data_IF_927255169185
#
_entry.id   IF_927255169185
#
_cell.length_a   1.000
_cell.length_b   1.000
_cell.length_c   1.000
_cell.angle_alpha   90.00
_cell.angle_beta   90.00
_cell.angle_gamma   90.00
#
_symmetry.space_group_name_H-M   'P 1'
#
loop_
_entity.id
_entity.type
_entity.pdbx_description
1 polymer ?
#
# COMPACT_ATOMS: atom_id res chain seq x y z
N UNK A 1 73.28 22.11 9.12
CA UNK A 1 73.26 23.04 8.60
C UNK A 1 71.72 24.03 9.00
N UNK A 2 71.47 24.91 9.65
CA UNK A 2 70.39 25.52 9.72
C UNK A 2 70.63 26.87 8.92
N UNK A 3 69.11 28.12 9.77
CA UNK A 3 68.28 27.99 8.41
C UNK A 3 68.03 29.59 7.91
N UNK A 4 66.92 29.81 7.17
CA UNK A 4 66.48 31.06 8.01
C UNK A 4 65.22 31.08 6.69
N UNK A 5 63.64 31.46 7.09
CA UNK A 5 63.03 32.34 7.94
C UNK A 5 63.50 33.81 7.33
N UNK A 6 61.95 34.51 6.97
CA UNK A 6 61.14 35.21 8.40
C UNK A 6 60.07 34.49 7.45
N UNK A 7 59.16 35.73 7.92
CA UNK A 7 57.20 35.40 8.39
C UNK A 7 56.68 36.56 8.17
N UNK A 8 55.01 36.45 8.76
CA UNK A 8 54.46 37.35 9.49
C UNK A 8 53.85 38.62 8.54
N UNK A 9 53.01 39.19 8.30
CA UNK A 9 51.93 38.74 10.19
C UNK A 9 50.04 39.34 9.46
N UNK A 10 49.20 39.31 10.45
CA UNK A 10 47.73 39.79 10.30
C UNK A 10 47.67 41.15 11.31
N UNK A 11 46.56 41.64 10.60
CA UNK A 11 46.11 42.71 11.70
C UNK A 11 44.87 43.33 11.26
N UNK A 12 43.59 43.20 11.77
CA UNK A 12 42.22 44.02 11.52
C UNK A 12 42.43 45.26 12.80
N UNK A 13 41.42 46.33 12.73
CA UNK A 13 40.45 46.77 11.94
C UNK A 13 39.80 48.18 11.95
N UNK A 14 39.82 49.23 10.92
CA UNK A 14 39.03 50.43 11.18
C UNK A 14 38.86 50.87 10.19
N UNK A 15 37.10 51.71 10.45
CA UNK A 15 36.96 52.99 9.90
C UNK A 15 36.62 53.99 10.40
N UNK A 16 36.09 55.34 10.42
CA UNK A 16 35.22 55.81 9.17
C UNK A 16 35.35 57.02 8.53
N UNK A 17 34.37 57.39 7.44
CA UNK A 17 33.95 58.75 7.17
C UNK A 17 32.98 58.83 6.17
N UNK A 18 31.93 59.59 6.31
CA UNK A 18 31.25 60.63 5.14
C UNK A 18 31.11 60.42 3.98
N UNK A 19 29.70 60.49 2.85
CA UNK A 19 28.77 61.24 3.44
C UNK A 19 27.22 61.33 2.59
N UNK A 20 26.01 61.33 3.52
CA UNK A 20 25.15 62.26 2.69
C UNK A 20 24.54 61.35 2.24
N UNK A 21 22.81 60.98 1.86
CA UNK A 21 21.97 61.75 2.53
C UNK A 21 20.38 61.72 3.54
N UNK A 22 19.66 61.98 4.47
CA UNK A 22 19.12 62.03 5.00
C UNK A 22 17.75 61.28 5.06
N UNK A 23 16.77 61.08 6.03
CA UNK A 23 15.96 60.25 6.48
C UNK A 23 14.24 60.99 6.10
N UNK A 24 13.73 60.27 6.20
CA UNK A 24 12.38 60.96 6.72
C UNK A 24 11.61 59.73 6.98
N UNK A 25 10.91 59.67 8.47
CA UNK A 25 10.05 58.58 8.78
C UNK A 25 8.52 59.41 10.05
N UNK A 26 7.34 59.88 9.89
CA UNK A 26 6.64 60.25 10.52
C UNK A 26 5.39 59.65 10.51
N UNK A 27 4.66 59.83 11.61
CA UNK A 27 3.10 59.16 11.52
C UNK A 27 2.55 60.72 12.51
N UNK A 28 1.40 60.60 12.86
CA UNK A 28 -0.02 60.47 12.39
C UNK A 28 -0.87 61.13 12.70
N UNK A 29 -1.84 61.79 12.27
CA UNK A 29 -3.04 62.67 12.60
C UNK A 29 -4.47 62.65 11.34
N UNK A 30 -5.70 62.88 12.61
CA UNK A 30 -6.80 62.96 11.69
C UNK A 30 -7.43 64.36 11.02
N UNK A 31 -8.29 64.62 10.62
CA UNK A 31 -9.78 64.47 11.04
C UNK A 31 -11.19 64.33 9.72
N UNK A 32 -11.72 63.94 9.99
CA UNK A 32 -13.32 64.15 9.22
C UNK A 32 -13.33 64.11 7.85
N UNK A 33 -14.60 63.78 6.80
CA UNK A 33 -16.19 62.65 7.40
C UNK A 33 -16.34 62.67 6.13
N UNK A 34 -17.38 61.63 5.79
CA UNK A 34 -19.40 62.06 6.33
C UNK A 34 -19.72 61.02 6.86
N UNK A 35 -21.13 60.99 6.03
CA UNK A 35 -22.38 60.30 6.29
C UNK A 35 -22.42 59.18 5.11
N UNK A 36 -23.34 58.15 5.67
CA UNK A 36 -24.62 57.44 5.17
C UNK A 36 -24.64 56.44 6.08
N UNK A 37 -26.43 56.53 6.63
CA UNK A 37 -26.68 55.15 7.08
C UNK A 37 -27.82 54.93 6.88
N UNK A 38 -27.48 53.24 6.35
CA UNK A 38 -28.71 52.24 5.67
C UNK A 38 -29.27 51.63 6.85
N UNK A 39 -30.70 51.83 6.85
CA UNK A 39 -31.43 50.45 7.62
C UNK A 39 -30.83 49.15 7.42
N UNK A 40 -31.60 48.14 8.23
CA UNK A 40 -31.61 46.80 7.92
C UNK A 40 -32.54 46.15 7.07
N UNK A 41 -32.32 45.31 6.27
CA UNK A 41 -33.42 44.86 5.72
C UNK A 41 -34.08 44.25 6.22
N UNK A 42 -35.44 44.81 6.63
CA UNK A 42 -36.77 44.05 7.38
C UNK A 42 -37.06 43.02 6.74
N UNK A 43 -37.24 42.83 5.55
CA UNK A 43 -37.94 42.05 4.33
C UNK A 43 -37.19 40.68 4.31
N UNK A 44 -35.90 40.31 4.49
CA UNK A 44 -35.10 39.28 4.34
C UNK A 44 -35.57 38.01 5.54
N UNK A 45 -35.99 38.67 6.50
CA UNK A 45 -37.19 37.66 7.50
C UNK A 45 -38.10 36.68 7.05
N UNK A 46 -38.97 37.30 6.22
CA UNK A 46 -40.23 36.72 5.87
C UNK A 46 -40.46 35.42 6.04
N UNK A 47 -39.00 34.87 5.14
CA UNK A 47 -39.13 33.24 4.91
C UNK A 47 -38.75 32.31 6.22
N UNK A 48 -38.13 33.20 7.23
CA UNK A 48 -37.94 32.21 8.23
C UNK A 48 -39.28 31.61 9.06
N UNK A 49 -39.89 32.41 9.22
CA UNK A 49 -41.66 31.88 9.82
C UNK A 49 -42.23 30.50 9.15
N UNK A 50 -42.07 30.46 7.94
CA UNK A 50 -42.32 29.55 6.79
C UNK A 50 -40.93 28.77 6.15
N UNK A 51 -39.91 28.35 6.60
CA UNK A 51 -39.41 26.94 6.97
C UNK A 51 -39.36 26.68 8.25
N UNK A 52 -39.57 27.54 9.18
CA UNK A 52 -39.77 26.89 10.58
C UNK A 52 -40.92 26.06 10.62
N UNK A 53 -41.92 26.82 9.90
CA UNK A 53 -43.31 25.92 10.00
C UNK A 53 -43.50 24.98 9.08
N UNK A 54 -42.78 24.48 7.81
CA UNK A 54 -42.49 23.15 6.97
C UNK A 54 -41.55 22.36 7.56
N UNK A 55 -40.77 23.09 8.61
CA UNK A 55 -39.28 21.95 9.23
C UNK A 55 -40.43 21.39 10.73
N UNK A 56 -41.33 21.72 10.82
CA UNK A 56 -42.62 21.17 12.02
C UNK A 56 -43.35 20.33 11.57
N UNK A 57 -44.01 20.67 10.40
CA UNK A 57 -45.07 19.68 9.51
C UNK A 57 -44.21 18.50 8.82
N UNK A 58 -42.67 18.47 8.51
CA UNK A 58 -42.22 17.53 7.62
C UNK A 58 -41.30 16.74 9.07
N UNK A 59 -41.38 17.26 10.54
CA UNK A 59 -41.04 16.66 11.37
C UNK A 59 -42.42 15.96 12.05
N UNK A 60 -43.42 16.54 12.45
CA UNK A 60 -44.88 15.55 12.42
C UNK A 60 -44.93 14.48 11.77
N UNK A 61 -44.69 14.83 10.32
CA UNK A 61 -44.88 13.67 9.44
C UNK A 61 -44.15 12.59 9.75
N UNK A 62 -43.23 12.48 9.93
CA UNK A 62 -41.41 11.96 9.54
C UNK A 62 -41.90 10.96 11.38
N UNK A 63 -42.55 11.99 11.98
CA UNK A 63 -43.07 11.26 13.59
C UNK A 63 -44.38 10.65 13.61
N UNK A 64 -45.29 10.47 12.78
CA UNK A 64 -46.41 9.91 12.75
C UNK A 64 -46.00 8.77 11.53
N UNK A 65 -45.27 8.31 10.80
CA UNK A 65 -44.66 7.99 9.51
C UNK A 65 -43.89 6.49 10.54
N UNK A 66 -42.91 7.34 11.31
CA UNK A 66 -41.82 6.46 12.68
C UNK A 66 -43.03 6.07 13.49
N UNK A 67 -44.02 6.44 13.84
CA UNK A 67 -44.81 5.71 14.98
C UNK A 67 -46.08 4.79 14.18
N UNK A 68 -46.14 4.68 13.00
CA UNK A 68 -46.92 4.25 12.21
C UNK A 68 -45.73 2.63 12.17
N UNK A 69 -44.74 2.62 11.61
CA UNK A 69 -43.57 1.73 11.30
C UNK A 69 -43.10 0.84 12.54
N UNK A 70 -42.90 1.42 13.68
CA UNK A 70 -42.82 0.87 14.78
C UNK A 70 -44.18 0.07 15.90
N UNK A 71 -45.06 0.81 15.09
CA UNK A 71 -46.39 -0.32 15.59
C UNK A 71 -46.93 -1.85 14.94
N UNK A 72 -45.51 -1.81 13.78
CA UNK A 72 -46.04 -2.82 12.33
C UNK A 72 -44.52 -4.25 13.06
N UNK A 73 -43.37 -3.67 13.04
CA UNK A 73 -42.42 -4.43 13.27
C UNK A 73 -41.72 -4.60 14.71
N UNK A 74 -42.36 -5.75 15.59
CA UNK A 74 -41.16 -6.16 16.64
C UNK A 74 -40.84 -7.14 15.73
N UNK A 75 -39.04 -6.74 16.06
CA UNK A 75 -38.12 -7.62 15.94
C UNK A 75 -37.68 -8.77 16.76
N UNK A 76 -38.69 -9.34 16.27
CA UNK A 76 -38.58 -10.89 17.33
C UNK A 76 -37.26 -11.52 16.37
N UNK A 77 -36.52 -12.58 17.87
CA UNK A 77 -35.70 -13.17 17.29
C UNK A 77 -36.15 -14.05 17.05
N UNK A 78 -35.33 -15.44 15.82
CA UNK A 78 -35.28 -16.60 15.56
C UNK A 78 -36.43 -17.77 16.74
N UNK A 79 -35.71 -17.20 18.02
CA UNK A 79 -36.39 -17.98 19.19
C UNK A 79 -37.63 -17.69 19.98
N UNK A 80 -38.17 -16.70 19.10
CA UNK A 80 -39.72 -16.03 19.79
C UNK A 80 -40.55 -16.08 18.41
N UNK A 81 -39.91 -17.22 17.38
CA UNK A 81 -41.15 -17.26 16.31
C UNK A 81 -41.75 -18.99 16.70
N UNK A 82 -41.42 -19.61 17.67
CA UNK A 82 -41.58 -21.00 17.58
C UNK A 82 -42.52 -21.21 18.91
N UNK A 83 -43.59 -21.30 18.62
CA UNK A 83 -44.62 -21.82 20.36
C UNK A 83 -45.73 -22.40 19.32
N UNK A 84 -46.02 -23.47 19.84
CA UNK A 84 -47.41 -24.59 19.25
C UNK A 84 -46.99 -25.34 18.05
N UNK A 85 -47.00 -26.53 17.80
CA UNK A 85 -47.32 -27.51 17.46
C UNK A 85 -46.42 -28.14 15.50
N UNK A 86 -45.21 -28.57 16.24
CA UNK A 86 -45.05 -29.97 15.76
C UNK A 86 -43.31 -30.17 16.16
N UNK A 87 -43.22 -31.40 16.78
CA UNK A 87 -42.03 -32.27 17.39
C UNK A 87 -41.68 -32.72 16.38
N UNK A 88 -41.20 -31.75 15.34
CA UNK A 88 -39.40 -31.97 14.40
C UNK A 88 -38.13 -31.59 14.66
N UNK A 89 -37.43 -32.38 14.79
CA UNK A 89 -36.44 -32.00 16.14
C UNK A 89 -35.41 -31.29 15.34
N UNK A 90 -35.40 -29.85 14.92
CA UNK A 90 -34.64 -29.08 14.61
C UNK A 90 -33.29 -28.93 14.99
N UNK A 91 -32.38 -29.68 14.34
CA UNK A 91 -31.19 -29.48 14.42
C UNK A 91 -30.72 -28.09 14.34
N UNK A 92 -30.39 -27.30 14.76
CA UNK A 92 -29.69 -25.89 14.91
C UNK A 92 -28.60 -25.86 13.83
N UNK A 93 -28.24 -25.30 12.97
CA UNK A 93 -27.68 -24.93 12.17
C UNK A 93 -26.07 -24.77 12.95
N UNK A 94 -25.19 -25.66 13.93
CA UNK A 94 -23.88 -25.12 13.94
C UNK A 94 -22.80 -24.88 13.59
N UNK A 95 -22.60 -24.21 12.93
CA UNK A 95 -21.30 -23.88 12.47
C UNK A 95 -20.10 -25.03 12.08
N UNK A 96 -19.72 -25.45 11.38
CA UNK A 96 -18.30 -25.77 11.30
C UNK A 96 -17.44 -25.78 12.27
N UNK A 97 -16.92 -26.84 12.94
CA UNK A 97 -15.52 -26.48 13.60
C UNK A 97 -14.57 -26.26 12.77
N UNK A 98 -13.69 -25.25 13.13
CA UNK A 98 -12.52 -24.84 12.17
C UNK A 98 -11.22 -26.15 12.23
N UNK A 99 -10.77 -26.11 11.48
CA UNK A 99 -9.98 -27.63 11.43
C UNK A 99 -8.66 -27.38 11.57
N UNK A 100 -8.49 -28.19 13.22
CA UNK A 100 -7.08 -27.66 13.57
C UNK A 100 -5.75 -27.61 13.44
N UNK A 101 -5.72 -28.59 12.35
CA UNK A 101 -4.63 -28.11 11.19
C UNK A 101 -4.34 -26.58 10.86
N UNK A 102 -5.58 -25.43 10.82
CA UNK A 102 -5.25 -24.54 10.08
C UNK A 102 -4.93 -23.41 10.65
N UNK A 103 -4.37 -22.13 10.71
CA UNK A 103 -3.85 -21.24 11.31
C UNK A 103 -4.84 -20.41 10.92
N UNK A 104 -6.10 -20.05 11.82
CA UNK A 104 -7.03 -18.94 11.23
C UNK A 104 -7.17 -17.41 11.63
N UNK A 105 -5.39 -17.20 12.09
CA UNK A 105 -5.38 -16.35 12.66
C UNK A 105 -4.07 -15.68 11.91
N UNK A 106 -3.28 -15.80 10.81
CA UNK A 106 -2.41 -16.06 10.01
C UNK A 106 -1.53 -14.28 10.86
N UNK A 107 -0.05 -14.28 10.62
CA UNK A 107 0.91 -12.73 10.60
C UNK A 107 1.63 -13.16 9.36
N UNK A 108 1.91 -11.97 8.82
CA UNK A 108 2.64 -11.70 7.63
C UNK A 108 3.41 -10.62 7.71
N UNK A 109 4.93 -11.05 7.33
CA UNK A 109 5.91 -10.51 7.56
C UNK A 109 6.10 -9.22 6.35
N UNK A 110 6.08 -7.91 6.31
CA UNK A 110 6.15 -6.87 5.38
C UNK A 110 7.81 -6.27 5.05
N UNK A 111 8.69 -6.50 4.34
CA UNK A 111 9.77 -5.90 4.26
C UNK A 111 9.63 -4.60 4.70
N UNK A 112 10.19 -3.53 5.17
CA UNK A 112 10.34 -2.49 5.08
C UNK A 112 11.45 -1.73 3.91
N UNK A 113 11.19 -0.57 2.94
CA UNK A 113 12.05 -0.30 2.32
C UNK A 113 13.05 1.07 2.58
N UNK A 114 14.12 1.07 1.88
CA UNK A 114 14.88 2.31 2.22
C UNK A 114 14.44 3.48 2.06
N UNK A 115 14.69 4.72 2.98
CA UNK A 115 13.79 5.76 3.11
C UNK A 115 12.58 6.24 3.64
N UNK A 116 12.01 6.95 3.63
CA UNK A 116 10.64 7.69 4.47
C UNK A 116 9.61 7.68 3.37
N UNK A 117 9.91 6.95 2.10
CA UNK A 117 8.20 7.12 1.00
C UNK A 117 7.94 8.08 0.69
N UNK A 118 8.94 8.95 0.79
CA UNK A 118 8.43 10.46 0.63
C UNK A 118 9.76 11.06 -0.44
N UNK A 119 10.60 10.86 -0.92
CA UNK A 119 11.86 11.78 -1.16
C UNK A 119 12.10 12.81 0.42
N UNK A 120 12.60 12.20 1.50
CA UNK A 120 13.23 12.95 2.10
C UNK A 120 12.35 14.20 2.85
N UNK A 121 11.19 13.92 2.65
CA UNK A 121 10.20 15.39 2.90
C UNK A 121 9.71 14.47 4.14
N UNK A 122 9.72 13.63 4.76
CA UNK A 122 9.06 12.97 6.27
C UNK A 122 10.05 12.38 6.73
N UNK A 123 11.57 12.21 6.34
CA UNK A 123 12.64 11.90 7.02
C UNK A 123 13.64 11.91 5.98
N UNK A 124 14.76 12.44 6.32
CA UNK A 124 16.08 12.56 5.40
C UNK A 124 17.13 11.92 6.44
N UNK A 125 17.00 11.52 7.54
CA UNK A 125 18.00 10.12 7.79
C UNK A 125 18.70 8.74 6.77
N UNK A 126 19.44 8.40 6.90
CA UNK A 126 20.45 7.52 5.65
C UNK A 126 19.86 6.43 6.64
N UNK A 127 19.47 5.94 7.36
CA UNK A 127 18.81 4.85 8.43
C UNK A 127 17.11 5.16 8.04
N UNK A 128 16.43 5.73 7.27
CA UNK A 128 14.58 5.98 7.49
C UNK A 128 14.26 4.20 6.65
N UNK A 129 13.25 4.13 6.95
CA UNK A 129 12.19 2.80 6.38
C UNK A 129 11.38 2.97 6.55
N UNK A 130 10.81 2.53 5.60
CA UNK A 130 8.87 2.70 5.09
C UNK A 130 8.77 1.68 4.58
N UNK A 131 7.00 1.36 5.15
CA UNK A 131 6.46 0.25 4.53
C UNK A 131 4.72 1.49 4.21
N UNK A 132 4.67 1.55 2.92
CA UNK A 132 3.48 2.35 2.31
C UNK A 132 2.81 1.51 2.94
N UNK A 133 1.22 2.29 3.12
CA UNK A 133 0.37 1.70 3.89
C UNK A 133 -0.63 0.89 3.50
N UNK A 134 -0.69 0.55 1.66
CA UNK A 134 -1.22 0.26 0.91
C UNK A 134 -0.89 -1.30 0.68
N UNK A 135 0.29 -1.59 1.34
CA UNK A 135 0.53 -3.01 1.63
C UNK A 135 0.36 -3.64 3.07
N UNK A 136 0.07 -2.67 3.90
CA UNK A 136 -0.42 -2.84 5.21
C UNK A 136 -2.37 -3.33 4.98
N UNK A 137 -2.45 -2.74 4.26
CA UNK A 137 -3.86 -2.62 4.02
C UNK A 137 -4.48 -3.86 3.06
N UNK A 138 -3.63 -4.69 2.10
CA UNK A 138 -3.39 -5.59 1.41
C UNK A 138 -3.64 -6.60 1.94
N UNK A 139 -2.63 -6.82 3.01
CA UNK A 139 -2.40 -8.23 3.89
C UNK A 139 -3.89 -8.10 4.86
N UNK A 140 -4.13 -6.89 5.29
CA UNK A 140 -5.42 -6.75 6.46
C UNK A 140 -6.73 -7.07 5.98
N UNK A 141 -6.89 -7.01 4.76
CA UNK A 141 -8.31 -6.88 3.81
C UNK A 141 -8.33 -8.63 3.73
N UNK A 142 -7.22 -9.08 3.48
CA UNK A 142 -7.08 -10.64 3.62
C UNK A 142 -7.26 -11.72 4.84
N UNK A 143 -7.59 -10.63 6.07
CA UNK A 143 -7.86 -11.22 6.92
C UNK A 143 -6.54 -11.76 7.77
N UNK A 144 -5.29 -11.36 7.41
CA UNK A 144 -4.21 -11.45 8.32
C UNK A 144 -3.89 -10.26 8.77
N UNK A 145 -2.92 -10.30 9.93
CA UNK A 145 -2.04 -9.30 10.80
C UNK A 145 -0.62 -9.23 10.36
N UNK A 146 -0.14 -7.90 10.13
CA UNK A 146 1.63 -7.54 9.44
C UNK A 146 2.57 -7.41 10.68
N UNK A 147 3.38 -7.89 10.54
CA UNK A 147 4.62 -7.65 11.40
C UNK A 147 5.90 -6.80 10.29
N UNK A 148 6.59 -5.56 11.16
CA UNK A 148 7.34 -4.85 10.11
C UNK A 148 8.42 -5.83 10.40
N UNK A 149 9.45 -6.14 9.25
CA UNK A 149 10.59 -6.73 8.68
C UNK A 149 11.38 -5.75 8.26
N UNK A 150 12.47 -4.92 9.61
CA UNK A 150 13.10 -3.81 9.26
C UNK A 150 14.63 -3.96 8.79
N UNK A 151 14.75 -3.40 7.39
CA UNK A 151 15.72 -3.99 6.93
C UNK A 151 17.13 -3.77 7.12
N UNK A 152 16.87 -2.48 8.29
CA UNK A 152 17.93 -2.36 8.51
C UNK A 152 18.69 -2.75 10.38
N UNK A 153 17.51 -3.43 10.48
CA UNK A 153 17.67 -3.60 11.52
C UNK A 153 18.75 -4.79 12.05
N UNK A 154 19.02 -5.24 13.39
CA UNK A 154 20.34 -6.28 13.42
C UNK A 154 19.85 -7.45 13.07
N UNK A 155 20.67 -8.18 12.43
CA UNK A 155 20.44 -9.61 11.61
C UNK A 155 19.16 -10.62 12.51
N UNK A 156 19.95 -10.45 13.94
CA UNK A 156 19.09 -11.80 14.95
C UNK A 156 18.22 -11.11 14.95
N UNK A 157 17.62 -9.83 15.43
CA UNK A 157 16.29 -9.42 15.26
C UNK A 157 15.57 -9.70 14.27
N UNK A 158 16.12 -9.32 13.06
CA UNK A 158 15.20 -9.75 12.00
C UNK A 158 14.80 -11.32 11.55
N UNK A 159 15.95 -12.32 11.89
CA UNK A 159 15.53 -13.52 11.79
C UNK A 159 14.69 -13.93 13.40
N UNK A 160 14.77 -13.44 14.03
CA UNK A 160 13.27 -13.27 15.29
C UNK A 160 12.45 -13.58 15.09
N UNK A 161 12.14 -12.04 14.08
CA UNK A 161 10.65 -11.95 13.69
C UNK A 161 10.33 -12.48 12.51
N UNK A 162 11.01 -13.14 11.76
CA UNK A 162 10.87 -14.16 10.77
C UNK A 162 10.17 -15.51 11.21
N UNK A 163 10.61 -15.71 12.39
CA UNK A 163 9.65 -16.91 13.11
C UNK A 163 8.45 -16.74 13.68
N UNK A 164 8.08 -15.64 13.84
CA UNK A 164 7.08 -15.19 14.01
C UNK A 164 5.91 -14.75 13.59
N UNK A 165 6.17 -15.18 11.81
CA UNK A 165 5.35 -14.60 10.76
C UNK A 165 5.06 -16.40 10.43
N UNK A 166 4.10 -16.36 9.32
CA UNK A 166 3.49 -17.07 8.75
C UNK A 166 3.51 -17.28 7.10
N UNK A 167 4.28 -16.27 6.64
CA UNK A 167 4.44 -15.90 5.18
C UNK A 167 5.51 -14.59 5.31
N UNK A 168 5.50 -13.73 4.23
CA UNK A 168 6.49 -12.94 4.07
C UNK A 168 5.79 -11.92 2.60
N UNK A 169 5.64 -10.74 2.79
CA UNK A 169 5.33 -10.02 1.38
C UNK A 169 6.45 -8.84 0.88
N UNK A 170 7.13 -8.96 0.21
CA UNK A 170 8.32 -8.31 -0.50
C UNK A 170 7.43 -7.43 -1.90
N UNK A 171 7.78 -5.75 -1.21
CA UNK A 171 7.31 -4.72 -1.72
C UNK A 171 7.94 -3.89 -3.26
N UNK A 172 7.19 -3.52 -3.89
CA UNK A 172 7.65 -2.50 -5.03
C UNK A 172 8.51 -1.60 -4.07
N UNK A 173 9.72 -0.68 -5.01
CA UNK A 173 10.14 0.28 -4.48
C UNK A 173 11.37 0.77 -5.43
N UNK A 174 12.61 0.86 -5.16
CA UNK A 174 13.66 1.28 -6.13
C UNK A 174 15.07 0.23 -6.10
N UNK A 175 15.23 0.55 -4.68
CA UNK A 175 16.82 -0.37 -4.14
C UNK A 175 16.88 -1.79 -4.56
N UNK A 176 17.45 -1.85 -5.45
CA UNK A 176 17.66 -3.26 -6.19
C UNK A 176 19.30 -4.00 -5.53
N UNK A 177 20.24 -2.91 -4.71
CA UNK A 177 22.01 -3.48 -4.28
C UNK A 177 21.49 -2.88 -2.99
N UNK A 178 23.24 -3.08 -2.37
CA UNK A 178 23.76 -2.89 -0.88
C UNK A 178 22.94 -3.68 -0.21
N UNK A 179 22.71 -3.09 1.09
CA UNK A 179 22.49 -3.78 2.73
C UNK A 179 20.28 -4.57 2.08
N UNK A 180 20.28 -4.09 1.81
CA UNK A 180 18.47 -3.82 1.02
C UNK A 180 18.44 -5.50 0.29
N UNK A 181 19.30 -5.48 -0.87
CA UNK A 181 19.13 -6.60 -1.54
C UNK A 181 20.02 -7.69 -0.66
N UNK A 182 20.82 -7.62 0.05
CA UNK A 182 21.72 -8.61 1.27
C UNK A 182 20.28 -9.16 1.86
N UNK A 183 19.77 -8.52 2.70
CA UNK A 183 18.65 -8.58 3.02
C UNK A 183 17.59 -9.42 2.58
N UNK A 184 16.61 -8.83 1.62
CA UNK A 184 15.92 -9.62 0.91
C UNK A 184 16.18 -11.17 0.53
N UNK A 185 17.95 -11.59 0.00
CA UNK A 185 18.25 -12.85 -0.31
C UNK A 185 18.82 -13.25 0.82
N UNK A 186 18.36 -12.94 2.15
CA UNK A 186 18.99 -13.75 3.26
C UNK A 186 17.61 -14.20 4.18
N UNK A 187 16.56 -13.71 3.73
CA UNK A 187 15.48 -13.80 3.74
C UNK A 187 14.43 -14.60 3.16
N UNK A 188 14.75 -14.81 1.43
CA UNK A 188 14.57 -15.91 0.75
C UNK A 188 15.27 -17.11 0.75
N UNK A 189 16.32 -17.20 1.52
CA UNK A 189 17.26 -18.11 1.56
C UNK A 189 16.98 -18.96 2.31
N UNK A 190 16.20 -17.88 4.06
CA UNK A 190 15.60 -18.81 4.77
C UNK A 190 14.08 -19.32 4.77
N UNK A 191 13.59 -18.59 3.27
CA UNK A 191 11.74 -18.94 3.21
C UNK A 191 12.00 -20.80 2.25
N UNK A 192 13.05 -20.62 1.65
CA UNK A 192 14.00 -22.20 1.09
C UNK A 192 13.76 -22.91 1.81
N UNK A 193 14.71 -22.74 2.77
CA UNK A 193 15.58 -23.80 4.08
C UNK A 193 14.04 -24.35 4.62
N UNK A 194 12.88 -23.36 4.99
CA UNK A 194 11.71 -23.74 5.47
C UNK A 194 11.01 -24.46 5.04
N UNK A 195 10.60 -24.30 3.41
CA UNK A 195 9.82 -24.88 2.57
C UNK A 195 10.59 -26.35 1.69
N UNK A 196 12.24 -26.42 2.12
CA UNK A 196 13.22 -27.51 1.70
C UNK A 196 13.00 -28.60 3.01
N UNK A 197 12.39 -28.18 4.13
CA UNK A 197 12.10 -28.84 5.43
C UNK A 197 11.07 -29.04 5.56
N UNK A 198 9.85 -29.15 4.68
CA UNK A 198 8.39 -29.37 4.82
C UNK A 198 7.47 -28.67 5.58
N UNK A 199 8.14 -27.14 5.75
CA UNK A 199 7.28 -25.71 6.26
C UNK A 199 6.82 -24.76 5.34
N UNK A 200 5.69 -25.15 4.94
CA UNK A 200 4.85 -24.28 3.78
C UNK A 200 4.97 -23.09 4.45
N UNK A 201 5.52 -22.22 3.81
CA UNK A 201 5.93 -21.04 3.97
C UNK A 201 5.97 -19.90 2.89
N UNK A 202 4.84 -18.98 2.58
CA UNK A 202 4.84 -18.82 1.40
C UNK A 202 5.70 -17.58 1.34
N UNK A 203 6.34 -17.04 0.22
CA UNK A 203 6.44 -15.79 -0.43
C UNK A 203 5.21 -14.60 -0.93
N UNK A 204 5.08 -13.83 -1.54
CA UNK A 204 4.42 -13.08 -2.16
C UNK A 204 5.15 -11.86 -2.30
N UNK A 205 5.42 -11.51 -3.61
CA UNK A 205 6.34 -10.50 -4.48
C UNK A 205 5.43 -9.07 -5.03
N UNK A 206 5.83 -8.28 -4.93
CA UNK A 206 4.81 -7.18 -6.12
C UNK A 206 6.25 -5.95 -7.06
N UNK A 207 6.13 -5.84 -7.73
CA UNK A 207 6.96 -5.16 -8.91
C UNK A 207 8.30 -5.41 -8.69
N UNK A 208 9.39 -4.41 -7.90
CA UNK A 208 10.40 -4.77 -6.89
C UNK A 208 10.96 -5.61 -6.36
N UNK A 209 10.00 -6.21 -5.70
CA UNK A 209 9.96 -7.80 -4.83
C UNK A 209 9.84 -8.74 -6.16
N UNK A 210 9.54 -8.90 -6.99
CA UNK A 210 9.91 -9.96 -7.73
C UNK A 210 10.74 -9.59 -8.68
N UNK A 211 11.38 -8.75 -9.09
CA UNK A 211 12.92 -8.48 -9.64
C UNK A 211 13.86 -8.56 -8.92
N UNK A 212 14.01 -8.53 -7.83
CA UNK A 212 14.69 -8.86 -6.48
C UNK A 212 14.75 -10.62 -6.93
N UNK A 213 13.63 -11.46 -6.91
CA UNK A 213 14.07 -12.98 -6.84
C UNK A 213 14.33 -13.50 -8.10
N UNK A 214 13.96 -12.62 -9.27
CA UNK A 214 14.78 -12.82 -10.86
C UNK A 214 16.09 -12.76 -10.79
N UNK A 215 16.59 -11.61 -10.04
CA UNK A 215 18.25 -11.71 -9.81
C UNK A 215 18.61 -12.28 -8.82
N UNK A 216 18.30 -12.77 -7.49
CA UNK A 216 18.68 -13.55 -6.65
C UNK A 216 18.48 -15.14 -7.32
N UNK A 217 17.59 -15.62 -7.94
CA UNK A 217 17.57 -17.16 -8.36
C UNK A 217 18.36 -17.54 -9.46
N UNK A 218 18.55 -16.28 -10.78
CA UNK A 218 19.15 -16.20 -11.94
C UNK A 218 20.85 -16.20 -11.61
N UNK A 219 21.03 -15.58 -10.30
CA UNK A 219 22.24 -15.15 -9.97
C UNK A 219 23.14 -14.27 -10.40
N UNK A 220 22.50 -13.35 -11.47
CA UNK A 220 22.68 -12.38 -12.66
C UNK A 220 22.38 -11.10 -11.90
N UNK A 221 22.92 -9.68 -11.92
CA UNK A 221 21.98 -8.38 -11.73
C UNK A 221 21.69 -8.13 -12.62
N UNK A 222 22.07 -8.49 -14.11
CA UNK A 222 21.63 -8.30 -15.53
C UNK A 222 20.46 -8.75 -16.41
N UNK A 223 19.44 -9.64 -15.62
CA UNK A 223 19.23 -10.24 -15.71
C UNK A 223 17.70 -9.62 -16.59
N UNK A 224 17.42 -8.30 -15.87
CA UNK A 224 16.22 -7.84 -16.01
C UNK A 224 16.60 -6.84 -17.26
N UNK A 225 15.27 -6.52 -18.26
CA UNK A 225 15.25 -5.69 -19.44
C UNK A 225 14.81 -4.30 -18.95
N UNK A 226 14.70 -3.88 -19.79
CA UNK A 226 13.72 -1.96 -19.93
C UNK A 226 12.47 -2.65 -20.49
N UNK A 227 11.22 -1.79 -19.93
CA UNK A 227 9.93 -1.71 -20.76
C UNK A 227 9.24 -0.20 -19.85
N UNK A 228 8.42 -0.08 -21.18
CA UNK A 228 7.61 1.02 -21.28
C UNK A 228 6.17 0.95 -20.62
N UNK A 229 6.58 0.61 -19.20
CA UNK A 229 5.55 0.03 -18.21
C UNK A 229 4.80 1.03 -16.93
N UNK A 230 5.58 2.67 -17.30
CA UNK A 230 5.66 3.09 -16.11
C UNK A 230 3.70 4.15 -16.00
N UNK A 231 3.54 4.08 -14.81
CA UNK A 231 1.84 4.68 -14.58
C UNK A 231 0.51 3.68 -16.12
N UNK A 232 0.76 3.31 -16.17
CA UNK A 232 -0.16 1.72 -16.66
C UNK A 232 -0.92 1.06 -16.77
N UNK A 233 -2.42 1.49 -16.78
CA UNK A 233 -3.46 0.31 -16.40
C UNK A 233 -3.30 -0.43 -17.65
N UNK A 234 -3.42 -2.06 -17.47
CA UNK A 234 -3.31 -2.84 -18.80
C UNK A 234 -4.23 -4.87 -18.07
N UNK A 235 -3.89 -5.31 -19.17
CA UNK A 235 -4.48 -6.64 -19.08
C UNK A 235 -3.55 -7.58 -18.68
N UNK A 236 -4.18 -8.65 -17.97
CA UNK A 236 -3.52 -9.82 -18.20
C UNK A 236 -3.41 -11.00 -19.45
N UNK A 237 -2.46 -11.45 -20.19
CA UNK A 237 -2.76 -12.44 -20.91
C UNK A 237 -2.06 -13.56 -20.31
N UNK A 238 -3.13 -14.63 -20.09
CA UNK A 238 -3.33 -15.71 -19.16
C UNK A 238 -2.09 -16.93 -20.12
N UNK A 239 -0.97 -17.54 -19.64
CA UNK A 239 -0.79 -18.50 -20.55
C UNK A 239 -1.73 -19.81 -21.43
N UNK A 240 -1.36 -20.25 -22.29
CA UNK A 240 -2.36 -21.03 -22.82
C UNK A 240 -1.46 -22.93 -21.64
N UNK A 241 -3.06 -23.49 -22.44
CA UNK A 241 -2.81 -24.40 -20.79
C UNK A 241 -3.08 -24.30 -19.27
N UNK A 242 -3.00 -22.91 -18.66
CA UNK A 242 -2.56 -23.11 -17.55
C UNK A 242 -4.02 -23.65 -16.46
N UNK A 243 -4.02 -24.85 -15.98
CA UNK A 243 -4.53 -25.22 -14.64
C UNK A 243 -5.04 -23.89 -13.94
N UNK A 244 -6.06 -23.67 -13.87
CA UNK A 244 -6.54 -22.33 -13.26
C UNK A 244 -6.57 -22.82 -11.27
N UNK A 245 -7.12 -23.77 -11.53
CA UNK A 245 -7.00 -24.47 -9.73
C UNK A 245 -5.82 -24.79 -8.83
N UNK A 246 -4.79 -25.00 -9.93
CA UNK A 246 -3.23 -25.04 -9.10
C UNK A 246 -2.72 -23.89 -9.30
N UNK A 247 -3.52 -22.39 -9.22
CA UNK A 247 -2.74 -21.53 -9.15
C UNK A 247 -3.55 -20.49 -8.07
N UNK A 248 -2.98 -18.83 -7.91
CA UNK A 248 -3.61 -18.09 -7.37
C UNK A 248 -4.92 -17.80 -7.91
N UNK A 249 -5.25 -18.10 -8.67
CA UNK A 249 -6.12 -17.57 -9.73
C UNK A 249 -7.89 -18.26 -9.35
N UNK A 250 -7.04 -19.80 -8.68
CA UNK A 250 -8.55 -20.69 -8.30
C UNK A 250 -9.28 -20.32 -7.63
N UNK A 251 -9.42 -19.15 -7.02
CA UNK A 251 -10.36 -18.26 -5.92
C UNK A 251 -11.07 -17.13 -6.55
N UNK A 252 -10.82 -16.88 -8.11
CA UNK A 252 -11.68 -15.69 -8.73
C UNK A 252 -12.62 -15.81 -9.55
N UNK A 253 -13.71 -15.14 -9.40
CA UNK A 253 -14.51 -15.43 -9.99
C UNK A 253 -14.70 -16.06 -11.53
N UNK A 254 -15.28 -16.53 -12.27
CA UNK A 254 -14.91 -16.13 -14.26
C UNK A 254 -15.13 -15.08 -14.34
N UNK A 255 -15.79 -14.34 -14.56
CA UNK A 255 -16.04 -13.10 -14.78
C UNK A 255 -14.61 -11.96 -14.66
N UNK A 256 -14.45 -12.14 -13.28
CA UNK A 256 -13.33 -11.40 -12.83
C UNK A 256 -11.91 -11.64 -13.56
N UNK A 257 -11.66 -13.71 -14.04
CA UNK A 257 -10.99 -13.55 -14.85
C UNK A 257 -11.03 -13.06 -16.05
N UNK A 258 -12.27 -13.92 -17.12
CA UNK A 258 -12.58 -12.60 -18.24
C UNK A 258 -11.94 -11.34 -18.11
N UNK A 259 -12.59 -10.75 -17.42
CA UNK A 259 -12.60 -9.01 -17.16
C UNK A 259 -10.51 -8.67 -16.90
N UNK A 260 -9.85 -9.80 -16.60
CA UNK A 260 -7.98 -9.56 -16.26
C UNK A 260 -7.98 -9.39 -17.23
N UNK A 261 -8.52 -9.94 -18.18
CA UNK A 261 -7.97 -10.54 -19.76
C UNK A 261 -8.45 -9.24 -21.02
N UNK A 262 -9.40 -8.45 -20.50
CA UNK A 262 -10.42 -7.59 -21.07
C UNK A 262 -10.05 -5.97 -21.00
N UNK A 263 -9.97 -6.13 -19.66
CA UNK A 263 -10.07 -4.69 -19.34
C UNK A 263 -9.14 -4.02 -18.61
N UNK A 264 -8.40 -2.90 -18.73
CA UNK A 264 -7.43 -2.35 -18.38
C UNK A 264 -7.35 -2.41 -16.89
N UNK A 265 -7.28 -3.39 -15.41
CA UNK A 265 -7.76 -3.25 -14.24
C UNK A 265 -6.26 -3.91 -13.43
N UNK A 266 -5.31 -3.57 -14.56
CA UNK A 266 -3.65 -4.19 -13.93
C UNK A 266 -3.13 -2.95 -13.65
N UNK A 267 -2.47 -1.91 -12.69
CA UNK A 267 -1.36 -0.67 -12.68
C UNK A 267 -0.39 -1.45 -13.09
N UNK A 268 1.16 -1.25 -13.63
CA UNK A 268 2.07 -1.33 -13.77
C UNK A 268 2.43 0.15 -13.42
N UNK A 269 3.70 0.02 -12.71
CA UNK A 269 4.37 1.41 -12.61
C UNK A 269 6.09 0.92 -12.62
N UNK A 270 6.50 0.44 -13.36
CA UNK A 270 8.16 0.03 -13.12
C UNK A 270 8.67 0.67 -14.55
N UNK A 271 9.90 0.54 -14.72
CA UNK A 271 11.08 0.67 -15.95
C UNK A 271 11.65 -0.73 -16.19
N UNK A 272 11.34 -1.77 -15.44
CA UNK A 272 12.54 -2.75 -15.66
C UNK A 272 11.57 -4.24 -14.84
N UNK A 273 11.68 -4.88 -16.32
CA UNK A 273 11.28 -6.19 -15.86
C UNK A 273 11.45 -7.54 -16.43
N UNK A 274 11.35 -8.76 -16.86
CA UNK A 274 11.96 -9.77 -17.68
C UNK A 274 11.06 -9.92 -18.99
N UNK A 275 11.00 -10.40 -19.73
CA UNK A 275 10.63 -11.18 -21.59
C UNK A 275 10.54 -12.86 -20.53
N UNK A 276 9.41 -13.31 -21.45
CA UNK A 276 9.47 -14.65 -21.66
C UNK A 276 9.96 -15.66 -21.84
N UNK A 277 10.93 -14.82 -22.89
CA UNK A 277 12.46 -15.55 -23.74
C UNK A 277 13.49 -15.71 -22.94
N UNK A 278 13.63 -14.32 -22.09
CA UNK A 278 14.43 -14.09 -21.31
C UNK A 278 14.31 -15.10 -19.67
N UNK A 279 13.16 -15.00 -19.66
CA UNK A 279 13.05 -15.88 -18.09
C UNK A 279 13.49 -17.78 -18.76
N UNK A 280 12.71 -18.04 -19.71
CA UNK A 280 12.81 -19.22 -19.64
C UNK A 280 14.35 -19.75 -20.44
N UNK A 281 14.70 -19.18 -21.08
CA UNK A 281 16.37 -19.53 -21.34
C UNK A 281 17.13 -19.19 -20.26
N UNK A 282 17.27 -18.99 -19.11
CA UNK A 282 17.62 -18.95 -17.56
C UNK A 282 17.06 -20.05 -16.76
N UNK A 283 17.76 -20.79 -17.08
CA UNK A 283 17.94 -22.27 -15.99
C UNK A 283 17.41 -22.61 -15.22
N UNK A 284 17.79 -21.53 -14.11
CA UNK A 284 17.63 -21.02 -12.77
C UNK A 284 16.04 -20.86 -12.49
N UNK A 285 15.83 -19.85 -13.27
CA UNK A 285 14.66 -19.07 -13.02
C UNK A 285 13.53 -20.05 -13.92
N UNK A 286 13.66 -20.62 -15.09
CA UNK A 286 12.31 -21.64 -15.76
C UNK A 286 12.31 -23.19 -15.13
N UNK A 287 13.18 -23.28 -14.56
CA UNK A 287 13.11 -24.62 -13.49
C UNK A 287 12.19 -24.15 -12.00
N UNK A 288 12.02 -22.71 -11.64
CA UNK A 288 11.74 -22.37 -10.21
C UNK A 288 10.44 -21.70 -10.52
N UNK A 289 9.96 -21.37 -11.56
CA UNK A 289 8.90 -20.41 -11.85
C UNK A 289 7.89 -20.91 -13.15
N UNK A 290 6.98 -21.09 -12.73
CA UNK A 290 5.70 -21.10 -14.13
C UNK A 290 4.93 -20.06 -13.98
N UNK A 291 5.22 -19.56 -15.49
CA UNK A 291 4.72 -18.79 -15.94
C UNK A 291 3.36 -18.54 -15.76
N UNK A 292 2.11 -17.94 -15.33
CA UNK A 292 1.11 -18.17 -15.43
C UNK A 292 0.45 -16.44 -16.55
N UNK A 293 0.97 -15.88 -16.16
CA UNK A 293 0.22 -14.18 -17.01
C UNK A 293 1.39 -13.53 -17.44
N UNK A 294 1.18 -12.71 -18.72
CA UNK A 294 1.78 -11.88 -19.10
C UNK A 294 1.21 -10.22 -19.67
N UNK A 295 1.99 -9.05 -19.82
CA UNK A 295 1.47 -8.02 -20.38
C UNK A 295 2.38 -7.52 -21.69
N UNK A 296 1.66 -6.65 -22.63
CA UNK A 296 2.27 -5.50 -22.68
C UNK A 296 2.89 -4.47 -22.38
N UNK A 297 4.08 -3.51 -22.58
CA UNK A 297 4.20 -2.58 -22.09
C UNK A 297 3.28 -1.27 -23.47
N UNK A 298 4.09 -0.22 -22.86
CA UNK A 298 3.36 0.74 -24.01
C UNK A 298 3.79 0.78 -25.29
N UNK A 299 5.15 0.29 -25.73
CA UNK A 299 5.53 -0.18 -26.89
C UNK A 299 5.21 -1.37 -27.36
N UNK A 300 4.53 -2.13 -26.83
CA UNK A 300 4.00 -3.65 -27.28
C UNK A 300 4.81 -4.67 -26.81
N UNK A 301 5.95 -4.10 -26.19
CA UNK A 301 7.24 -5.77 -25.43
C UNK A 301 6.46 -5.97 -24.65
N UNK A 302 6.69 -7.40 -24.78
CA UNK A 302 5.90 -8.13 -23.73
C UNK A 302 6.80 -8.68 -22.25
N UNK A 303 6.10 -8.98 -21.37
CA UNK A 303 6.97 -9.29 -20.12
C UNK A 303 6.02 -9.99 -18.99
N UNK A 304 6.70 -10.13 -18.41
CA UNK A 304 6.06 -11.48 -17.08
C UNK A 304 5.58 -10.37 -16.09
N UNK A 305 4.58 -10.55 -15.25
CA UNK A 305 4.34 -9.32 -14.63
C UNK A 305 4.65 -10.42 -13.18
N UNK A 306 5.10 -8.93 -11.88
CA UNK A 306 6.00 -9.26 -11.02
C UNK A 306 4.71 -9.86 -9.90
N UNK A 307 3.45 -9.26 -10.23
CA UNK A 307 2.03 -10.08 -9.11
C UNK A 307 1.52 -11.23 -9.61
N UNK A 308 1.90 -11.74 -11.18
CA UNK A 308 1.28 -13.08 -11.99
C UNK A 308 2.07 -14.36 -11.54
N UNK A 309 3.56 -13.94 -10.87
CA UNK A 309 4.22 -14.96 -10.25
C UNK A 309 4.55 -14.93 -9.13
N UNK A 310 3.44 -15.98 -8.29
CA UNK A 310 3.47 -15.93 -6.89
C UNK A 310 4.07 -17.49 -6.45
N UNK A 311 4.75 -17.17 -5.69
CA UNK A 311 5.90 -18.55 -5.04
C UNK A 311 4.95 -19.12 -3.48
N UNK A 312 3.74 -19.98 -4.25
CA UNK A 312 3.66 -21.30 -3.61
C UNK A 312 4.30 -22.53 -3.51
N UNK A 313 4.70 -23.15 -2.14
CA UNK A 313 4.98 -24.72 -2.36
C UNK A 313 4.12 -25.32 -1.53
#
# INVERSE_FOLDING_TARGET
MSPHFLTNSSSSPSAPSSDLTNDAVSLPSTSSSSTSSSLPDMWNYLWIPILISLSKELSLAKGAAAAAAARQSAILLPSELEDDSSAASLSVPRCPAPDPKLNYRPVIGILSHPGDGASGRLNNATNASYIAASYVKFVESAGARVIPLIYNEPRDILFKKLNLVNGVLFTGGWAKSGLYFNVAKGIFANILAKNDAGYHFPLYAICLGFELLTMIISKDKNILESFSAADQASTLQFMKNVDIDRTVFQRFPPDLLRKLSTDCLVMQNHHYGISPERLQDNQGLSSFFKVLTTSADGDNKVLILGSSVVYVL
#
